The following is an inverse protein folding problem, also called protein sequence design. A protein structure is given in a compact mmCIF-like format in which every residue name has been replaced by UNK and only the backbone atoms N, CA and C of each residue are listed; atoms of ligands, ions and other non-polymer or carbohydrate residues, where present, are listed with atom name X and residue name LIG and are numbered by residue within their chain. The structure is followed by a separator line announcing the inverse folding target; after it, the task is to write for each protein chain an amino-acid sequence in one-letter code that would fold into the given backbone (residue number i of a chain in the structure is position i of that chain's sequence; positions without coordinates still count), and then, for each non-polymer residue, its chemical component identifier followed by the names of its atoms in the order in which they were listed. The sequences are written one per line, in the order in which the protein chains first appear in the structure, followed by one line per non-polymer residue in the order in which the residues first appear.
data_IF_602120229425
#
_entry.id   IF_602120229425
#
_cell.length_a   1.000
_cell.length_b   1.000
_cell.length_c   1.000
_cell.angle_alpha   90.00
_cell.angle_beta   90.00
_cell.angle_gamma   90.00
#
_symmetry.space_group_name_H-M   'P 1'
#
loop_
_entity.id
_entity.type
_entity.pdbx_description
1 polymer ?
#
# COMPACT_ATOMS: atom_id res chain seq x y z
N UNK A 1 -19.47 -11.55 12.96
CA UNK A 1 -18.72 -9.78 11.95
C UNK A 1 -18.50 -10.71 10.66
N UNK A 2 -19.00 -9.74 9.69
CA UNK A 2 -18.80 -9.98 8.64
C UNK A 2 -17.78 -9.56 7.90
N UNK A 3 -16.83 -11.15 6.94
CA UNK A 3 -15.43 -10.97 5.99
C UNK A 3 -15.89 -10.45 5.15
N UNK A 4 -15.67 -9.33 4.13
CA UNK A 4 -15.75 -8.88 2.98
C UNK A 4 -14.37 -8.70 2.29
N UNK A 5 -14.60 -9.27 1.25
CA UNK A 5 -13.43 -9.18 0.28
C UNK A 5 -13.22 -8.30 -0.44
N UNK A 6 -12.10 -6.96 -0.74
CA UNK A 6 -12.64 -5.93 -1.39
C UNK A 6 -11.31 -6.12 -2.59
N UNK A 7 -11.91 -5.61 -3.64
CA UNK A 7 -11.60 -5.55 -5.07
C UNK A 7 -11.18 -4.64 -6.22
N UNK A 8 -10.62 -3.68 -6.79
CA UNK A 8 -10.46 -2.58 -7.72
C UNK A 8 -9.98 -3.17 -8.96
N UNK A 9 -10.31 -2.66 -9.93
CA UNK A 9 -9.85 -2.59 -11.23
C UNK A 9 -8.72 -0.98 -11.31
N UNK A 10 -8.63 -0.43 -10.51
CA UNK A 10 -8.12 0.52 -10.07
C UNK A 10 -6.31 0.48 -9.71
N UNK A 11 -6.06 -0.35 -9.08
CA UNK A 11 -5.42 -1.57 -8.42
C UNK A 11 -4.67 -2.75 -9.23
N UNK A 12 -3.67 -2.74 -8.98
CA UNK A 12 -3.03 -4.37 -9.68
C UNK A 12 -3.84 -5.47 -9.39
N UNK A 13 -4.25 -6.28 -10.13
CA UNK A 13 -4.95 -7.17 -9.64
C UNK A 13 -4.57 -8.50 -9.00
N UNK A 14 -4.67 -9.54 -7.91
CA UNK A 14 -4.62 -10.08 -7.36
C UNK A 14 -4.40 -11.22 -7.99
N UNK A 15 -3.20 -11.90 -8.67
CA UNK A 15 -2.57 -12.73 -9.11
C UNK A 15 -2.21 -13.92 -8.69
N UNK A 16 -2.75 -14.09 -7.65
CA UNK A 16 -2.16 -15.41 -6.79
C UNK A 16 -3.02 -15.62 -5.62
N UNK A 17 -2.55 -17.07 -4.54
CA UNK A 17 -3.45 -16.76 -3.20
C UNK A 17 -3.72 -15.88 -2.42
N UNK A 18 -3.94 -14.38 -2.50
CA UNK A 18 -4.27 -13.40 -1.90
C UNK A 18 -5.47 -12.49 -2.25
N UNK A 19 -6.16 -11.48 -1.23
CA UNK A 19 -6.85 -10.27 -2.01
C UNK A 19 -6.50 -9.35 -1.29
N UNK A 20 -6.46 -8.34 -2.62
CA UNK A 20 -6.08 -7.00 -2.88
C UNK A 20 -6.17 -6.35 -1.35
N UNK A 21 -7.25 -6.46 -0.45
CA UNK A 21 -7.51 -6.28 1.26
C UNK A 21 -9.23 -7.38 1.21
N UNK A 22 -8.59 -7.22 2.97
CA UNK A 22 -9.74 -8.12 3.34
C UNK A 22 -10.27 -7.03 4.22
N UNK A 23 -11.67 -6.89 4.41
CA UNK A 23 -12.15 -6.04 5.93
C UNK A 23 -13.00 -6.90 6.53
N UNK A 24 -12.84 -6.66 7.89
CA UNK A 24 -13.50 -7.83 9.19
C UNK A 24 -14.02 -6.45 9.88
N UNK A 25 -15.37 -5.94 10.13
CA UNK A 25 -15.77 -5.14 10.53
C UNK A 25 -14.75 -3.83 10.24
N UNK A 26 -14.64 -3.23 11.38
CA UNK A 26 -14.20 -1.73 11.12
C UNK A 26 -12.58 -1.67 10.54
N UNK A 27 -11.91 -2.85 10.56
CA UNK A 27 -10.66 -3.03 10.40
C UNK A 27 -10.44 -3.28 8.60
N UNK A 28 -9.66 -3.08 8.26
CA UNK A 28 -9.33 -3.39 6.57
C UNK A 28 -7.17 -3.40 6.61
N UNK A 29 -7.39 -5.20 6.46
CA UNK A 29 -5.98 -5.00 6.27
C UNK A 29 -5.83 -5.01 4.88
N UNK A 30 -5.30 -4.33 4.11
CA UNK A 30 -4.54 -4.47 3.08
C UNK A 30 -3.36 -5.23 2.74
N UNK A 31 -3.14 -5.86 1.44
CA UNK A 31 -2.40 -6.96 1.32
C UNK A 31 -0.74 -5.67 0.60
N UNK A 32 0.44 -6.48 0.87
CA UNK A 32 1.49 -5.08 -0.01
C UNK A 32 1.09 -4.73 -1.14
N UNK A 33 1.58 -3.66 -1.27
CA UNK A 33 1.66 -3.00 -2.83
C UNK A 33 2.87 -2.51 -3.04
N UNK A 34 2.89 -2.98 -3.97
CA UNK A 34 4.51 -2.50 -5.19
C UNK A 34 3.86 -1.71 -6.21
N UNK A 35 4.89 -1.20 -7.16
CA UNK A 35 5.39 0.13 -7.45
C UNK A 35 4.82 -0.45 -9.36
N UNK A 36 3.59 -1.55 -9.73
CA UNK A 36 3.03 -1.28 -10.43
C UNK A 36 1.59 -0.63 -11.02
N UNK A 37 2.14 -0.41 -12.20
CA UNK A 37 0.81 -0.01 -13.27
C UNK A 37 -0.26 -1.13 -13.28
N UNK A 38 -1.68 -0.58 -12.57
CA UNK A 38 -2.46 -1.58 -12.88
C UNK A 38 -2.57 -1.48 -14.08
N UNK A 39 -3.22 -0.94 -15.28
CA UNK A 39 -2.88 -1.05 -16.46
C UNK A 39 -2.34 -1.68 -17.71
N UNK A 40 -0.81 -2.12 -16.82
CA UNK A 40 0.06 -2.57 -17.93
C UNK A 40 0.52 -3.91 -17.00
N UNK A 41 0.27 -4.02 -15.38
CA UNK A 41 0.80 -4.80 -14.61
C UNK A 41 2.51 -5.17 -14.88
N UNK A 42 3.05 -4.05 -15.35
CA UNK A 42 4.30 -4.00 -14.84
C UNK A 42 5.02 -2.91 -13.97
N UNK A 43 6.18 -2.92 -13.53
CA UNK A 43 6.64 -2.12 -12.61
C UNK A 43 7.02 -1.04 -13.86
N UNK A 44 6.88 0.08 -12.51
CA UNK A 44 7.06 1.40 -13.42
C UNK A 44 8.61 1.98 -12.40
N UNK A 45 9.01 3.03 -13.65
CA UNK A 45 10.89 3.16 -13.94
C UNK A 45 11.41 3.21 -12.39
N UNK A 46 11.93 4.17 -12.07
CA UNK A 46 12.85 4.11 -10.91
C UNK A 46 12.29 4.04 -9.41
N UNK A 47 12.88 4.20 -8.00
CA UNK A 47 12.67 3.71 -6.86
C UNK A 47 11.54 4.97 -6.69
N UNK A 48 11.54 6.55 -7.17
CA UNK A 48 10.43 7.26 -6.58
C UNK A 48 9.41 7.24 -6.98
N UNK A 49 9.65 6.69 -8.86
CA UNK A 49 8.45 6.06 -9.53
C UNK A 49 7.42 5.15 -9.09
N UNK A 50 8.19 3.98 -8.56
CA UNK A 50 7.83 2.92 -7.86
C UNK A 50 6.89 3.17 -6.07
N UNK A 51 7.44 3.99 -5.61
CA UNK A 51 7.13 4.34 -4.25
C UNK A 51 5.65 5.02 -4.63
N UNK A 52 6.22 6.17 -5.16
CA UNK A 52 4.50 6.80 -5.91
C UNK A 52 3.03 5.62 -6.09
N UNK A 53 3.65 4.91 -6.97
CA UNK A 53 2.72 4.18 -7.60
C UNK A 53 2.40 3.12 -6.43
N UNK A 54 2.96 2.85 -6.09
CA UNK A 54 2.62 1.73 -4.89
C UNK A 54 1.36 2.53 -3.71
N UNK A 55 1.65 3.74 -3.31
CA UNK A 55 0.70 4.74 -2.40
C UNK A 55 -0.42 4.77 -3.14
N UNK A 56 -0.03 4.74 -4.26
CA UNK A 56 -1.36 5.20 -5.41
C UNK A 56 -2.17 4.09 -5.40
N UNK A 57 -1.65 2.69 -5.92
CA UNK A 57 -2.42 1.63 -5.70
C UNK A 57 -3.07 1.03 -4.19
N UNK A 58 -2.47 1.43 -2.88
CA UNK A 58 -2.94 1.22 -2.04
C UNK A 58 -4.02 2.43 -1.61
N UNK A 59 -3.76 3.47 -2.08
CA UNK A 59 -4.87 4.13 -1.90
C UNK A 59 -6.33 3.75 -3.10
N UNK A 60 -5.67 3.70 -3.73
CA UNK A 60 -7.32 2.86 -5.01
C UNK A 60 -7.87 1.70 -4.24
N UNK A 61 -6.99 1.26 -3.19
CA UNK A 61 -7.70 -0.44 -2.44
C UNK A 61 -8.62 0.21 -1.16
N UNK A 62 -8.14 0.78 -0.66
CA UNK A 62 -8.17 1.90 0.34
C UNK A 62 -9.53 2.62 -0.10
N UNK A 63 -9.66 3.36 -0.74
CA UNK A 63 -11.17 3.82 -1.56
C UNK A 63 -12.47 2.61 -2.03
N UNK A 64 -11.35 1.37 -2.33
CA UNK A 64 -12.53 0.48 -3.01
C UNK A 64 -13.26 -0.58 -1.43
N UNK A 65 -12.38 -0.02 -0.08
CA UNK A 65 -12.83 -0.59 1.17
C UNK A 65 -13.68 0.02 1.59
N UNK A 66 -14.10 1.51 1.34
CA UNK A 66 -14.87 3.00 1.81
C UNK A 66 -13.98 3.84 2.55
N UNK A 67 -13.16 3.87 2.44
CA UNK A 67 -11.94 4.59 3.05
C UNK A 67 -11.04 5.18 2.44
N UNK A 68 -9.63 5.97 2.93
CA UNK A 68 -8.65 6.74 2.64
C UNK A 68 -7.67 6.46 3.09
N UNK A 69 -6.45 7.03 2.55
CA UNK A 69 -5.27 6.60 3.44
C UNK A 69 -5.42 7.65 4.52
N UNK A 70 -5.99 8.31 5.18
CA UNK A 70 -6.30 8.64 6.49
C UNK A 70 -7.38 8.43 7.34
N UNK A 71 -7.92 7.01 6.88
CA UNK A 71 -7.80 6.04 7.76
C UNK A 71 -7.24 4.79 8.07
N UNK A 72 -5.47 5.21 7.29
CA UNK A 72 -4.68 4.41 7.68
C UNK A 72 -4.46 4.19 9.43
N UNK A 73 -4.57 3.59 10.28
CA UNK A 73 -3.66 3.54 11.21
C UNK A 73 -2.50 3.13 11.26
N UNK A 74 -1.43 2.23 10.30
CA UNK A 74 -0.30 1.32 10.68
C UNK A 74 0.02 1.11 8.84
N UNK A 75 1.13 1.98 8.81
CA UNK A 75 2.05 1.49 7.77
C UNK A 75 3.08 0.49 8.11
N UNK A 76 3.47 -0.63 7.24
CA UNK A 76 4.73 -1.39 7.11
C UNK A 76 5.74 -1.20 5.87
N UNK A 77 6.47 -0.49 5.72
CA UNK A 77 7.59 0.27 4.44
C UNK A 77 8.83 -1.06 4.50
N UNK A 78 8.87 -1.93 3.01
CA UNK A 78 9.89 -3.05 2.63
C UNK A 78 10.87 -1.86 1.68
N UNK A 79 12.03 -2.09 2.35
CA UNK A 79 12.78 -1.36 1.21
C UNK A 79 13.61 -2.64 0.83
N UNK A 80 14.50 -2.48 -0.44
CA UNK A 80 15.67 -3.37 -0.82
C UNK A 80 16.80 -2.53 -0.46
N UNK A 81 16.92 -1.46 -0.59
CA UNK A 81 17.85 -0.50 -0.21
C UNK A 81 17.37 0.73 0.79
N UNK A 82 18.20 0.12 2.00
CA UNK A 82 17.92 1.97 3.43
C UNK A 82 18.30 2.96 3.32
N UNK A 83 19.23 2.73 2.00
CA UNK A 83 20.09 4.30 1.12
C UNK A 83 18.80 5.01 0.89
N UNK A 84 17.98 4.64 0.79
CA UNK A 84 16.51 5.59 -0.01
C UNK A 84 15.47 5.75 0.93
N UNK A 85 15.93 5.85 2.24
CA UNK A 85 14.71 5.67 3.15
C UNK A 85 14.65 7.37 3.40
N UNK A 86 15.50 8.04 3.13
CA UNK A 86 14.82 9.68 3.38
C UNK A 86 13.85 10.04 1.77
N UNK A 87 14.40 9.20 0.72
CA UNK A 87 13.46 9.69 -0.47
C UNK A 87 11.84 9.05 -0.34
N UNK A 88 12.21 8.10 0.08
CA UNK A 88 10.51 6.97 0.41
C UNK A 88 10.14 8.19 1.87
N UNK A 89 10.70 8.42 2.59
CA UNK A 89 9.85 9.51 3.34
C UNK A 89 9.40 10.60 2.75
N UNK A 90 10.13 11.61 2.28
CA UNK A 90 9.99 12.91 1.26
C UNK A 90 9.04 12.54 0.62
N UNK A 91 8.80 11.10 -0.09
CA UNK A 91 7.24 11.09 -0.74
C UNK A 91 6.05 10.70 -0.35
N UNK A 92 6.55 9.69 0.92
CA UNK A 92 5.31 9.50 1.98
C UNK A 92 4.37 10.62 2.44
N UNK A 93 4.93 11.77 2.59
CA UNK A 93 5.42 13.23 3.37
C UNK A 93 4.34 13.78 2.17
N UNK A 94 4.42 13.73 0.88
CA UNK A 94 3.76 14.44 0.71
C UNK A 94 2.68 14.11 -0.13
N UNK A 95 2.48 12.50 0.40
CA UNK A 95 1.46 11.58 0.24
C UNK A 95 -0.02 11.57 1.21
N UNK A 96 0.67 11.36 2.44
CA UNK A 96 -0.30 11.17 3.66
C UNK A 96 -0.02 12.25 4.72
N UNK A 97 -1.06 13.27 5.08
CA UNK A 97 -0.93 14.47 5.41
C UNK A 97 -0.93 13.68 7.06
N UNK A 98 -0.42 15.19 7.82
CA UNK A 98 -0.38 14.90 9.13
C UNK A 98 -2.11 14.53 9.95
N UNK A 99 -2.06 14.16 10.89
CA UNK A 99 -0.80 13.10 11.87
C UNK A 99 -0.84 11.83 11.09
N UNK A 100 0.09 11.49 11.15
CA UNK A 100 0.99 10.39 10.50
C UNK A 100 0.45 9.08 11.23
N UNK A 101 0.31 8.29 10.73
CA UNK A 101 -0.29 6.71 11.48
C UNK A 101 1.23 6.25 11.97
N UNK A 102 0.67 5.37 12.90
CA UNK A 102 2.21 4.22 13.41
C UNK A 102 2.73 3.67 12.13
N UNK A 103 4.39 3.12 12.02
CA UNK A 103 4.90 2.96 10.99
C UNK A 103 5.89 1.86 11.54
N UNK A 104 6.32 0.86 10.92
CA UNK A 104 7.60 0.25 10.61
C UNK A 104 8.33 0.06 9.32
N UNK A 105 9.46 0.07 9.71
CA UNK A 105 10.16 0.20 7.58
C UNK A 105 11.42 -0.66 8.18
N UNK A 106 11.69 -1.63 7.28
CA UNK A 106 12.83 -2.78 6.80
C UNK A 106 13.15 -2.63 6.03
N UNK A 107 14.20 -3.02 5.99
CA UNK A 107 15.40 -3.24 5.12
C UNK A 107 14.97 -5.09 4.73
N UNK A 108 15.28 -5.41 3.35
CA UNK A 108 14.76 -6.33 2.87
C UNK A 108 16.09 -7.17 1.94
N UNK A 109 15.99 -8.69 1.67
CA UNK A 109 16.96 -8.92 0.65
C UNK A 109 16.36 -8.68 -0.65
N UNK A 110 14.45 -8.78 -0.70
CA UNK A 110 14.15 -8.55 -2.08
C UNK A 110 12.58 -8.73 -2.26
N UNK A 111 12.43 -8.51 -2.99
CA UNK A 111 10.74 -8.21 -2.91
C UNK A 111 9.94 -8.70 -4.43
N UNK A 112 8.83 -9.33 -4.60
CA UNK A 112 7.98 -9.85 -5.64
C UNK A 112 8.55 -8.71 -6.86
N UNK A 113 8.10 -9.30 -7.73
CA UNK A 113 8.75 -8.92 -9.36
C UNK A 113 10.57 -8.36 -9.74
N UNK A 114 11.00 -7.99 -8.45
CA UNK A 114 12.12 -7.60 -8.43
C UNK A 114 11.64 -5.70 -8.02
N UNK A 115 10.67 -5.58 -7.11
CA UNK A 115 10.54 -4.44 -7.01
C UNK A 115 11.40 -4.07 -5.82
N UNK A 116 11.29 -2.38 -5.52
CA UNK A 116 12.30 -1.92 -4.71
C UNK A 116 12.05 -0.77 -3.37
N UNK A 117 10.33 -1.18 -3.33
CA UNK A 117 9.74 -0.71 -2.70
C UNK A 117 8.35 -1.56 -2.32
N UNK A 118 8.10 -1.74 -1.27
CA UNK A 118 6.98 -2.14 -1.18
C UNK A 118 5.91 -1.52 0.06
N UNK A 119 4.69 -1.27 0.10
CA UNK A 119 4.06 -0.69 1.42
C UNK A 119 2.50 -1.72 1.58
N UNK A 120 2.23 -1.63 2.88
CA UNK A 120 1.16 -2.71 3.33
C UNK A 120 0.45 -1.70 4.29
N UNK A 121 -0.91 -1.78 4.85
CA UNK A 121 -1.65 -0.95 5.41
C UNK A 121 -2.94 -1.23 6.59
N UNK A 122 -3.32 -1.14 7.42
CA UNK A 122 -4.05 -1.51 7.98
C UNK A 122 -5.21 -0.50 8.58
N UNK A 123 -6.29 -0.44 7.88
CA UNK A 123 -7.12 1.03 8.83
C UNK A 123 -8.24 0.47 9.52
N UNK A 124 -8.88 1.73 9.89
CA UNK A 124 -10.51 1.73 10.52
C UNK A 124 -10.84 2.84 10.17
N UNK A 125 -11.92 2.01 9.88
CA UNK A 125 -13.33 3.06 9.32
C UNK A 125 -13.95 3.11 10.50
N UNK A 126 -14.73 4.26 9.69
CA UNK A 126 -15.75 4.67 11.22
C UNK A 126 -16.75 3.99 10.98
N UNK A 127 -17.80 3.80 12.16
CA UNK A 127 -18.80 3.34 11.93
C UNK A 127 -19.58 4.48 11.73
N UNK A 128 -20.72 4.37 10.71
CA UNK A 128 -21.53 5.02 9.98
C UNK A 128 -22.65 5.33 11.40
#
# INVERSE_FOLDING_TARGET
MTREIIATSEAPAAIGPYSQAVKAGPMVFLSGQIGLDPATGELVGDFEAQVRQAFANLSAVARAAGGSLADVVKFTLFLTDLGRFAAANGIMAELVAAPHPARSTVGVASLPRGAQFEVEAILVLRAD
#
